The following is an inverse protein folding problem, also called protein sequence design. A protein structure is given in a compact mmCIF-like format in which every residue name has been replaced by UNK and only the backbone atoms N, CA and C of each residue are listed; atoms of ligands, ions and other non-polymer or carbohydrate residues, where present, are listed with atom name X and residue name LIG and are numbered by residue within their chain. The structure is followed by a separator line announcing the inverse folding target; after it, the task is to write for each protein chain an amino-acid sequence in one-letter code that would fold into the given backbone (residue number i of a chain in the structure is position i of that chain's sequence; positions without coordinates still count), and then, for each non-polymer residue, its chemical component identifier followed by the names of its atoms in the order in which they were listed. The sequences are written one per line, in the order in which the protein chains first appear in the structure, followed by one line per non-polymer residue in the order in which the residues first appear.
data_IF_835386145797
#
_entry.id   IF_835386145797
#
_cell.length_a   1.000
_cell.length_b   1.000
_cell.length_c   1.000
_cell.angle_alpha   90.00
_cell.angle_beta   90.00
_cell.angle_gamma   90.00
#
_symmetry.space_group_name_H-M   'P 1'
#
loop_
_entity.id
_entity.type
_entity.pdbx_description
1 polymer ?
#
# COMPACT_ATOMS: atom_id res chain seq x y z
N UNK A 1 20.41 36.91 14.11
CA UNK A 1 21.20 36.17 15.96
C UNK A 1 19.77 35.94 16.47
N UNK A 2 19.03 34.68 16.15
CA UNK A 2 17.29 34.83 16.19
C UNK A 2 17.76 33.93 18.01
N UNK A 3 17.01 34.52 19.11
CA UNK A 3 16.53 34.18 19.98
C UNK A 3 15.80 32.74 19.62
N UNK A 4 15.91 31.83 19.73
CA UNK A 4 15.15 30.48 20.18
C UNK A 4 14.52 30.32 21.79
N UNK A 5 13.50 31.26 21.82
CA UNK A 5 12.40 30.98 23.06
C UNK A 5 11.79 30.16 23.23
N UNK A 6 12.35 29.32 24.21
CA UNK A 6 11.80 27.72 25.12
C UNK A 6 10.18 27.62 25.38
N UNK A 7 9.37 27.72 24.14
CA UNK A 7 7.90 26.97 24.84
C UNK A 7 8.38 25.65 25.73
N UNK A 8 7.69 25.35 27.13
CA UNK A 8 7.79 24.89 28.19
C UNK A 8 8.33 23.02 27.60
N UNK A 9 9.36 22.97 27.25
CA UNK A 9 9.82 21.53 27.11
C UNK A 9 10.36 21.01 28.51
N UNK A 10 8.99 20.11 28.62
CA UNK A 10 9.07 19.39 29.85
C UNK A 10 10.34 18.18 29.92
N UNK A 11 11.45 17.94 30.94
CA UNK A 11 12.53 17.95 31.38
C UNK A 11 12.57 16.34 30.28
N UNK A 12 11.85 15.90 30.13
CA UNK A 12 11.84 14.72 29.07
C UNK A 12 11.52 15.07 27.60
N UNK A 13 11.39 16.45 26.81
CA UNK A 13 11.58 16.60 25.85
C UNK A 13 10.30 16.23 25.16
N UNK A 14 9.15 16.42 25.33
CA UNK A 14 7.65 16.11 24.91
C UNK A 14 6.87 17.26 25.03
N UNK A 15 5.29 17.58 24.24
CA UNK A 15 5.10 18.66 24.26
C UNK A 15 3.35 18.35 24.70
N UNK A 16 2.84 19.65 25.67
CA UNK A 16 1.36 19.10 26.06
C UNK A 16 0.52 19.20 24.66
N UNK A 17 -0.45 18.59 24.61
CA UNK A 17 -1.28 18.55 23.99
C UNK A 17 -2.71 18.90 24.77
N UNK A 18 -3.62 19.89 24.21
CA UNK A 18 -4.85 19.95 25.06
C UNK A 18 -5.53 19.45 24.04
N UNK A 19 -6.74 18.36 24.35
CA UNK A 19 -7.68 17.64 23.62
C UNK A 19 -8.69 18.57 23.47
N UNK A 20 -8.41 19.35 24.36
CA UNK A 20 -10.27 19.58 24.49
C UNK A 20 -10.44 21.02 23.37
N UNK A 21 -9.61 21.15 22.97
CA UNK A 21 -9.36 22.25 21.57
C UNK A 21 -9.57 21.63 20.61
N UNK A 22 -9.66 20.78 20.44
CA UNK A 22 -9.61 20.15 18.76
C UNK A 22 -10.69 19.08 18.61
N UNK A 23 -10.97 17.88 17.12
CA UNK A 23 -11.74 17.27 16.96
C UNK A 23 -11.16 15.70 16.93
N UNK A 24 -11.65 14.82 17.39
CA UNK A 24 -11.01 13.50 16.86
C UNK A 24 -11.36 12.87 15.77
N UNK A 25 -9.86 12.98 14.91
CA UNK A 25 -10.29 11.99 13.28
C UNK A 25 -10.19 11.02 13.63
N UNK A 26 -10.72 9.83 14.29
CA UNK A 26 -10.46 8.29 14.60
C UNK A 26 -10.27 7.47 12.90
N UNK A 27 -10.74 7.84 12.36
CA UNK A 27 -10.77 7.42 10.62
C UNK A 27 -8.70 6.58 10.80
N UNK A 28 -7.98 7.42 10.33
CA UNK A 28 -6.93 6.64 9.98
C UNK A 28 -6.30 5.75 11.10
N UNK A 29 -6.60 6.25 12.22
CA UNK A 29 -5.93 5.11 13.75
C UNK A 29 -6.93 3.70 13.00
N UNK A 30 -8.08 3.91 12.97
CA UNK A 30 -8.94 2.89 12.86
C UNK A 30 -8.27 1.86 11.57
N UNK A 31 -8.25 2.39 10.67
CA UNK A 31 -7.66 1.65 8.98
C UNK A 31 -6.23 1.58 9.71
N UNK A 32 -5.49 1.57 10.63
CA UNK A 32 -4.40 1.86 10.84
C UNK A 32 -4.03 0.15 11.83
N UNK A 33 -5.34 0.00 12.80
CA UNK A 33 -5.81 -0.79 13.67
C UNK A 33 -5.62 -2.37 12.76
N UNK A 34 -6.56 -2.49 11.73
CA UNK A 34 -6.64 -2.97 10.94
C UNK A 34 -5.28 -3.74 10.60
N UNK A 35 -4.80 -3.74 10.51
CA UNK A 35 -3.21 -3.83 9.81
C UNK A 35 -2.66 -5.18 10.36
N UNK A 36 -2.38 -6.09 9.76
CA UNK A 36 -1.20 -7.54 10.35
C UNK A 36 -0.05 -6.86 10.73
N UNK A 37 0.71 -7.47 11.83
CA UNK A 37 1.57 -7.31 12.14
C UNK A 37 2.93 -7.39 11.89
N UNK A 38 2.73 -8.23 11.03
CA UNK A 38 3.75 -9.03 9.95
C UNK A 38 3.91 -8.35 8.64
N UNK A 39 2.86 -7.39 8.65
CA UNK A 39 3.13 -6.10 6.95
C UNK A 39 3.36 -4.66 7.94
N UNK A 40 4.22 -4.70 8.95
CA UNK A 40 4.48 -3.29 9.39
C UNK A 40 5.53 -3.20 9.67
N UNK A 41 6.59 -2.47 9.13
CA UNK A 41 8.08 -2.18 9.25
C UNK A 41 8.45 -1.08 10.30
N UNK A 42 9.61 -1.16 10.88
CA UNK A 42 10.47 -0.60 11.89
C UNK A 42 10.98 0.65 11.47
N UNK A 43 11.55 0.71 10.07
CA UNK A 43 12.54 1.45 9.36
C UNK A 43 12.04 1.01 7.66
N UNK A 44 12.61 2.13 6.90
CA UNK A 44 12.40 2.57 5.39
C UNK A 44 12.96 1.38 4.74
N UNK A 45 14.36 0.90 4.85
CA UNK A 45 15.37 0.08 4.90
C UNK A 45 14.16 -1.72 4.86
N UNK A 46 14.13 -1.76 6.12
CA UNK A 46 13.11 -3.11 6.29
C UNK A 46 12.28 -3.46 5.40
N UNK A 47 11.39 -1.89 4.83
CA UNK A 47 10.27 -2.01 4.34
C UNK A 47 10.45 -1.87 2.41
N UNK A 48 11.62 -1.29 2.03
CA UNK A 48 12.20 -1.46 0.94
C UNK A 48 12.36 -3.21 0.80
N UNK A 49 13.27 -3.56 1.72
CA UNK A 49 13.76 -5.36 1.21
C UNK A 49 12.60 -5.99 0.98
N UNK A 50 11.39 -5.56 1.90
CA UNK A 50 10.27 -6.65 1.97
C UNK A 50 9.88 -6.32 0.00
N UNK A 51 9.08 -4.95 -0.49
CA UNK A 51 9.19 -4.41 -1.44
C UNK A 51 9.83 -4.47 -2.78
N UNK A 52 11.01 -4.62 -2.41
CA UNK A 52 12.26 -5.15 -3.46
C UNK A 52 11.64 -6.91 -3.86
N UNK A 53 12.00 -7.54 -2.24
CA UNK A 53 11.59 -9.32 -2.79
C UNK A 53 10.64 -9.68 -3.38
N UNK A 54 9.56 -8.87 -3.21
CA UNK A 54 8.07 -8.76 -3.54
C UNK A 54 8.33 -8.80 -5.44
N UNK A 55 8.90 -7.56 -5.66
CA UNK A 55 9.10 -7.03 -7.14
C UNK A 55 10.31 -8.61 -7.73
N UNK A 56 11.19 -8.53 -7.07
CA UNK A 56 12.03 -9.59 -7.86
C UNK A 56 11.08 -10.84 -8.37
N UNK A 57 9.96 -11.16 -7.35
CA UNK A 57 9.46 -12.58 -7.98
C UNK A 57 7.94 -12.31 -8.69
N UNK A 58 7.99 -10.80 -9.11
CA UNK A 58 7.12 -10.37 -10.15
C UNK A 58 7.17 -10.71 -11.69
N UNK A 59 6.77 -10.79 -12.58
CA UNK A 59 6.80 -10.57 -13.93
C UNK A 59 5.72 -9.71 -14.74
N UNK A 60 6.56 -8.56 -15.18
CA UNK A 60 5.03 -8.24 -16.04
C UNK A 60 5.01 -8.75 -17.51
N UNK A 61 4.19 -8.56 -18.65
CA UNK A 61 4.19 -8.87 -19.55
C UNK A 61 3.01 -8.44 -20.57
N UNK A 62 3.11 -7.53 -21.41
CA UNK A 62 2.45 -7.17 -22.51
C UNK A 62 1.98 -8.35 -23.73
N UNK A 63 0.48 -8.86 -23.83
CA UNK A 63 0.79 -9.77 -24.59
C UNK A 63 -1.10 -9.93 -25.61
N UNK A 64 -1.05 -10.16 -26.46
CA UNK A 64 -2.49 -10.55 -27.40
C UNK A 64 -3.48 -10.69 -26.45
N UNK A 65 -4.72 -10.32 -25.91
CA UNK A 65 -5.41 -10.73 -25.37
C UNK A 65 -6.35 -11.83 -25.57
N UNK A 66 -6.65 -11.89 -27.62
CA UNK A 66 -7.17 -12.90 -27.88
C UNK A 66 -6.30 -14.55 -27.85
N UNK A 67 -4.67 -14.25 -27.28
CA UNK A 67 -3.70 -15.59 -27.51
C UNK A 67 -4.06 -15.97 -25.94
N UNK A 68 -4.83 -14.94 -25.12
CA UNK A 68 -4.81 -16.02 -23.51
C UNK A 68 -5.99 -17.01 -23.52
N UNK A 69 -5.01 -18.28 -23.10
CA UNK A 69 -6.46 -19.04 -23.12
C UNK A 69 -6.76 -19.07 -21.63
N UNK A 70 -7.88 -19.55 -21.77
CA UNK A 70 -8.87 -19.68 -20.46
C UNK A 70 -9.15 -21.36 -20.01
N UNK A 71 -8.77 -21.33 -19.48
CA UNK A 71 -8.52 -22.67 -18.42
C UNK A 71 -9.47 -23.29 -17.24
N UNK A 72 -10.29 -24.08 -17.53
CA UNK A 72 -11.39 -24.54 -16.18
C UNK A 72 -11.98 -26.32 -16.56
N UNK A 73 -12.04 -26.52 -15.74
CA UNK A 73 -12.52 -28.06 -15.68
C UNK A 73 -13.82 -28.71 -15.33
N UNK A 74 -14.16 -29.08 -15.85
CA UNK A 74 -15.77 -29.87 -15.11
C UNK A 74 -16.01 -30.36 -14.30
N UNK A 75 -14.63 -30.65 -13.85
CA UNK A 75 -14.32 -31.67 -12.77
C UNK A 75 -13.73 -30.54 -11.20
N UNK A 76 -13.94 -29.52 -11.43
CA UNK A 76 -13.43 -28.47 -10.33
C UNK A 76 -14.11 -27.19 -10.66
N UNK A 77 -15.39 -27.16 -10.16
CA UNK A 77 -16.22 -25.75 -10.70
C UNK A 77 -15.63 -24.55 -10.06
N UNK A 78 -14.56 -24.57 -9.25
CA UNK A 78 -14.18 -23.85 -8.30
C UNK A 78 -13.09 -23.10 -8.56
N UNK A 79 -12.21 -23.60 -9.75
CA UNK A 79 -11.13 -23.28 -10.23
C UNK A 79 -11.04 -22.98 -11.46
N UNK A 80 -10.49 -21.57 -11.76
CA UNK A 80 -9.97 -21.16 -13.08
C UNK A 80 -8.54 -20.79 -13.63
N UNK A 81 -8.09 -20.92 -14.97
CA UNK A 81 -6.48 -20.69 -14.46
C UNK A 81 -6.53 -20.00 -16.24
N UNK A 82 -5.74 -19.34 -16.67
CA UNK A 82 -5.07 -18.69 -17.70
C UNK A 82 -3.66 -18.85 -17.58
N UNK A 83 -3.43 -19.14 -19.51
CA UNK A 83 -2.31 -19.71 -19.82
C UNK A 83 -2.26 -18.21 -20.61
N UNK A 84 -0.91 -17.60 -20.62
CA UNK A 84 -0.39 -16.15 -21.14
C UNK A 84 0.19 -16.89 -22.25
N UNK A 85 0.58 -15.75 -23.71
CA UNK A 85 1.48 -16.57 -24.52
C UNK A 85 2.74 -16.66 -24.26
N UNK A 86 3.61 -17.64 -24.79
CA UNK A 86 4.92 -17.97 -24.38
C UNK A 86 5.17 -18.02 -23.06
N UNK A 87 4.31 -19.11 -21.90
CA UNK A 87 4.80 -19.44 -20.83
C UNK A 87 3.17 -20.70 -21.41
N UNK A 88 3.77 -22.00 -20.48
CA UNK A 88 2.91 -22.67 -20.38
C UNK A 88 2.54 -23.14 -18.89
N UNK A 89 2.94 -22.34 -18.49
CA UNK A 89 2.79 -22.17 -16.48
C UNK A 89 1.36 -21.53 -16.08
N UNK A 90 0.27 -22.22 -16.09
CA UNK A 90 -0.97 -21.50 -15.72
C UNK A 90 -1.18 -20.63 -14.68
N UNK A 91 -1.88 -19.76 -14.67
CA UNK A 91 -0.92 -18.45 -13.65
C UNK A 91 -3.06 -18.61 -12.97
N UNK A 92 -3.50 -18.20 -11.79
CA UNK A 92 -4.87 -18.47 -11.02
C UNK A 92 -5.05 -16.99 -11.38
N UNK A 93 -6.15 -16.27 -11.67
CA UNK A 93 -6.39 -14.63 -11.40
C UNK A 93 -6.43 -14.68 -9.72
N UNK A 94 -6.10 -13.73 -9.37
CA UNK A 94 -7.21 -13.16 -7.76
C UNK A 94 -8.04 -12.58 -7.91
N UNK A 95 -9.03 -12.33 -6.49
CA UNK A 95 -10.32 -11.79 -7.14
C UNK A 95 -10.35 -10.31 -7.54
N UNK A 96 -9.44 -9.76 -7.65
CA UNK A 96 -9.55 -8.50 -7.93
C UNK A 96 -8.81 -8.42 -9.64
N UNK A 97 -7.97 -9.61 -9.98
CA UNK A 97 -7.29 -9.61 -11.47
C UNK A 97 -8.47 -10.10 -12.12
N UNK A 98 -9.09 -11.03 -11.42
CA UNK A 98 -10.29 -11.37 -12.21
C UNK A 98 -11.33 -10.34 -12.64
N UNK A 99 -11.75 -9.59 -11.68
CA UNK A 99 -12.30 -8.16 -11.86
C UNK A 99 -12.19 -7.67 -12.80
N UNK A 100 -10.67 -7.36 -12.71
CA UNK A 100 -9.98 -6.23 -14.10
C UNK A 100 -10.28 -7.02 -15.40
N UNK A 101 -10.11 -8.29 -15.58
CA UNK A 101 -10.68 -9.23 -16.54
C UNK A 101 -11.66 -9.10 -17.29
N UNK A 102 -12.51 -9.16 -16.26
CA UNK A 102 -14.28 -9.18 -16.47
C UNK A 102 -14.25 -7.54 -17.13
N UNK A 103 -13.81 -7.04 -16.58
CA UNK A 103 -14.13 -5.10 -16.78
C UNK A 103 -13.25 -5.27 -18.07
N UNK A 104 -12.64 -5.50 -18.63
CA UNK A 104 -11.34 -5.32 -19.68
C UNK A 104 -12.53 -6.12 -20.95
N UNK A 105 -13.48 -7.59 -20.98
CA UNK A 105 -13.87 -7.76 -21.84
C UNK A 105 -15.66 -7.17 -21.74
N UNK A 106 -15.73 -6.55 -20.76
CA UNK A 106 -17.14 -5.92 -20.74
C UNK A 106 -18.12 -6.40 -20.01
N UNK A 107 -17.46 -7.83 -19.28
CA UNK A 107 -18.43 -8.32 -18.32
C UNK A 107 -18.79 -8.30 -16.89
N UNK A 108 -19.90 -8.49 -16.68
CA UNK A 108 -20.06 -8.24 -15.14
C UNK A 108 -19.50 -8.94 -14.38
N UNK A 109 -18.51 -8.56 -13.28
CA UNK A 109 -17.68 -9.09 -12.20
C UNK A 109 -18.21 -9.83 -11.80
N UNK A 110 -19.34 -9.24 -10.90
CA UNK A 110 -20.42 -9.87 -9.61
C UNK A 110 -21.36 -10.72 -10.55
N UNK A 111 -21.76 -10.88 -11.33
CA UNK A 111 -22.13 -12.12 -12.14
C UNK A 111 -21.50 -13.35 -12.60
N UNK A 112 -20.35 -13.27 -12.99
CA UNK A 112 -19.24 -14.35 -13.44
C UNK A 112 -18.85 -14.80 -12.23
N UNK A 113 -18.32 -14.35 -10.66
CA UNK A 113 -17.99 -15.04 -10.52
C UNK A 113 -19.03 -16.40 -9.08
N UNK A 114 -20.78 -15.54 -9.73
CA UNK A 114 -21.57 -16.91 -9.25
C UNK A 114 -21.62 -18.26 -9.98
N UNK A 115 -21.13 -18.17 -11.42
CA UNK A 115 -21.16 -19.16 -12.28
C UNK A 115 -20.33 -20.53 -12.20
N UNK A 116 -19.96 -21.13 -11.86
CA UNK A 116 -19.08 -22.59 -12.00
C UNK A 116 -17.64 -22.03 -13.01
N UNK A 117 -16.97 -22.12 -12.55
CA UNK A 117 -15.28 -21.95 -13.16
C UNK A 117 -15.23 -22.38 -14.38
N UNK A 118 -15.81 -23.14 -15.09
CA UNK A 118 -16.19 -23.66 -16.85
C UNK A 118 -17.36 -22.88 -17.26
N UNK A 119 -18.61 -22.15 -16.63
CA UNK A 119 -18.76 -21.06 -17.33
C UNK A 119 -18.55 -19.41 -17.15
N UNK A 120 -18.07 -19.66 -16.45
CA UNK A 120 -16.79 -18.33 -15.81
C UNK A 120 -16.21 -17.68 -17.28
N UNK A 121 -15.50 -19.34 -17.56
CA UNK A 121 -13.91 -19.16 -18.29
C UNK A 121 -14.99 -19.04 -19.64
N UNK A 122 -15.60 -19.53 -20.43
CA UNK A 122 -16.05 -19.33 -21.44
C UNK A 122 -16.63 -18.47 -21.63
N UNK A 123 -17.67 -17.80 -20.85
CA UNK A 123 -18.02 -16.35 -20.83
C UNK A 123 -16.62 -15.36 -20.99
N UNK A 124 -15.68 -15.33 -20.19
CA UNK A 124 -14.24 -14.69 -20.22
C UNK A 124 -13.27 -15.19 -21.42
N UNK A 125 -13.67 -16.19 -22.10
CA UNK A 125 -12.46 -16.71 -23.42
C UNK A 125 -12.88 -16.05 -24.68
N UNK A 126 -14.30 -16.16 -24.47
CA UNK A 126 -15.43 -15.27 -26.01
C UNK A 126 -15.10 -13.61 -25.83
N UNK A 127 -14.49 -13.35 -24.26
CA UNK A 127 -15.04 -11.67 -24.40
C UNK A 127 -13.61 -11.19 -24.80
N UNK A 128 -11.89 -12.03 -24.32
CA UNK A 128 -10.88 -11.83 -24.57
C UNK A 128 -10.49 -12.14 -26.24
N UNK A 129 -10.72 -13.32 -26.47
CA UNK A 129 -10.96 -13.53 -28.33
C UNK A 129 -11.93 -12.32 -28.98
N UNK A 130 -12.78 -11.60 -28.64
CA UNK A 130 -13.65 -10.23 -29.09
C UNK A 130 -13.17 -8.99 -28.64
N UNK A 131 -12.34 -8.80 -27.92
CA UNK A 131 -11.65 -7.84 -27.53
C UNK A 131 -10.96 -6.62 -28.60
N UNK A 132 -11.61 -5.63 -28.31
CA UNK A 132 -10.86 -4.79 -29.54
C UNK A 132 -9.44 -4.10 -29.31
N UNK A 133 -9.17 -3.83 -27.72
CA UNK A 133 -7.88 -3.74 -27.31
C UNK A 133 -7.22 -4.91 -27.66
N UNK A 134 -6.25 -4.67 -28.80
CA UNK A 134 -5.83 -6.24 -29.15
C UNK A 134 -4.56 -6.83 -27.92
N UNK A 135 -3.91 -5.56 -27.16
CA UNK A 135 -3.02 -5.97 -26.23
C UNK A 135 -3.30 -5.69 -24.68
N UNK A 136 -2.79 -6.41 -23.62
CA UNK A 136 -3.46 -6.16 -22.54
C UNK A 136 -1.81 -5.87 -21.75
N UNK A 137 -1.49 -5.54 -20.54
CA UNK A 137 -0.21 -5.63 -19.44
C UNK A 137 -0.74 -6.90 -18.71
N UNK A 138 0.05 -7.98 -18.13
CA UNK A 138 -0.39 -8.47 -16.79
C UNK A 138 0.94 -8.38 -16.07
N UNK A 139 0.40 -8.35 -14.58
CA UNK A 139 1.51 -8.45 -13.82
C UNK A 139 1.26 -10.04 -13.18
N UNK A 140 2.26 -10.55 -12.67
CA UNK A 140 2.48 -11.99 -12.02
C UNK A 140 3.21 -11.53 -11.09
N UNK A 141 2.95 -12.77 -9.39
CA UNK A 141 4.01 -12.74 -8.93
C UNK A 141 3.89 -14.53 -8.62
N UNK A 142 5.22 -14.97 -8.31
CA UNK A 142 5.32 -16.56 -8.02
C UNK A 142 5.37 -16.35 -6.14
N UNK A 143 4.55 -16.82 -5.29
CA UNK A 143 4.40 -17.40 -4.14
C UNK A 143 3.47 -18.04 -3.37
N UNK A 144 4.56 -19.32 -4.20
CA UNK A 144 4.00 -20.83 -3.96
C UNK A 144 3.30 -21.16 -5.13
N UNK A 145 2.59 -20.59 -6.03
CA UNK A 145 2.21 -20.61 -7.40
C UNK A 145 2.36 -19.41 -7.77
N UNK A 146 2.33 -19.64 -9.04
CA UNK A 146 2.07 -18.02 -9.96
C UNK A 146 0.34 -17.64 -10.27
N UNK A 147 0.23 -16.01 -9.64
CA UNK A 147 -0.55 -15.59 -9.47
C UNK A 147 -0.99 -14.19 -10.50
N UNK A 148 -2.28 -14.48 -10.99
CA UNK A 148 -2.27 -13.18 -11.89
C UNK A 148 -2.89 -12.03 -10.69
N UNK A 149 -1.80 -10.45 -10.37
CA UNK A 149 -2.19 -9.71 -9.52
C UNK A 149 -2.86 -8.75 -10.23
N UNK A 150 -2.71 -8.37 -11.62
CA UNK A 150 -3.40 -7.27 -12.28
C UNK A 150 -3.06 -7.62 -13.83
N UNK A 151 -4.29 -7.29 -14.01
CA UNK A 151 -4.15 -7.46 -15.54
C UNK A 151 -5.07 -5.93 -16.33
N UNK A 152 -4.64 -5.15 -16.61
CA UNK A 152 -4.50 -3.38 -17.17
C UNK A 152 -4.09 -3.30 -18.80
N UNK A 153 -5.04 -2.41 -19.35
CA UNK A 153 -4.46 -1.69 -20.89
C UNK A 153 -3.09 -1.56 -21.59
N UNK A 154 -3.01 -2.13 -22.60
CA UNK A 154 -1.31 -1.66 -22.69
C UNK A 154 -0.58 -0.19 -22.62
N UNK A 155 -1.05 0.94 -22.27
CA UNK A 155 -1.33 2.04 -21.85
C UNK A 155 -0.97 2.59 -20.35
N UNK A 156 -1.26 1.27 -19.73
CA UNK A 156 -1.52 1.54 -18.02
C UNK A 156 0.47 1.47 -17.80
N UNK A 157 1.04 2.53 -17.03
CA UNK A 157 2.34 2.66 -16.15
C UNK A 157 1.94 2.06 -14.89
N UNK A 158 2.97 1.95 -14.39
CA UNK A 158 3.29 0.73 -13.30
C UNK A 158 4.49 1.68 -12.73
N UNK A 159 4.30 1.96 -11.35
CA UNK A 159 5.84 2.42 -10.66
C UNK A 159 5.29 1.06 -9.43
N UNK A 160 6.36 0.36 -9.72
CA UNK A 160 6.72 -0.33 -8.48
C UNK A 160 6.89 0.23 -7.06
N UNK A 161 6.37 -0.59 -5.71
CA UNK A 161 6.61 -0.15 -4.22
C UNK A 161 8.28 0.46 -4.02
N UNK A 162 8.98 -0.43 -4.65
CA UNK A 162 10.03 -0.45 -4.19
C UNK A 162 11.07 0.74 -4.86
N UNK A 163 10.28 1.43 -5.94
CA UNK A 163 10.94 2.55 -6.58
C UNK A 163 10.44 3.83 -5.55
N UNK A 164 9.08 3.65 -5.59
CA UNK A 164 8.29 4.76 -4.19
C UNK A 164 9.59 4.84 -3.45
N UNK A 165 9.68 3.47 -2.09
CA UNK A 165 9.57 3.58 -1.32
C UNK A 165 11.57 4.20 -1.07
N UNK A 166 12.46 3.89 -2.20
CA UNK A 166 13.41 4.13 -2.38
C UNK A 166 13.79 5.22 -2.74
N UNK A 167 12.44 6.64 -3.20
CA UNK A 167 12.32 7.92 -3.75
C UNK A 167 12.46 8.72 -2.44
N UNK A 168 11.20 8.34 -1.50
CA UNK A 168 11.37 8.25 -0.20
C UNK A 168 12.61 8.52 0.59
N UNK A 169 13.18 7.06 0.79
CA UNK A 169 14.46 7.37 1.69
C UNK A 169 15.31 7.93 1.02
N UNK A 170 15.34 8.46 -0.60
CA UNK A 170 16.73 9.56 -0.12
C UNK A 170 16.70 10.93 0.37
N UNK A 171 15.26 11.17 0.54
CA UNK A 171 14.65 12.24 1.12
C UNK A 171 14.60 12.08 2.94
N UNK A 172 14.61 10.74 3.31
CA UNK A 172 13.94 10.77 4.54
C UNK A 172 15.24 9.70 5.11
N UNK A 173 16.22 9.41 4.44
CA UNK A 173 17.01 8.05 5.10
C UNK A 173 16.72 6.73 5.59
N UNK A 174 15.93 6.36 6.96
CA UNK A 174 15.50 5.15 7.45
C UNK A 174 14.67 5.56 7.52
N UNK A 175 13.90 6.86 7.72
CA UNK A 175 12.97 7.13 8.66
C UNK A 175 12.55 7.07 10.36
N UNK A 176 13.98 6.89 10.82
CA UNK A 176 14.13 6.34 12.26
C UNK A 176 14.67 7.89 12.53
N UNK A 177 14.68 8.91 12.27
CA UNK A 177 15.38 9.92 12.84
C UNK A 177 16.93 10.35 12.49
N UNK A 178 17.39 9.77 11.14
CA UNK A 178 18.18 9.96 10.81
C UNK A 178 18.76 11.01 10.27
N UNK A 179 17.18 11.07 9.66
CA UNK A 179 16.85 12.86 9.01
C UNK A 179 16.34 14.08 9.62
N UNK A 180 15.94 14.81 8.79
CA UNK A 180 14.53 15.07 10.06
C UNK A 180 13.29 14.47 10.16
N UNK A 181 13.05 13.92 8.74
CA UNK A 181 11.54 13.36 8.67
C UNK A 181 12.02 11.68 9.07
N UNK A 182 10.97 11.25 9.57
CA UNK A 182 10.82 10.00 10.70
C UNK A 182 9.59 9.62 11.08
N UNK A 183 9.31 8.20 11.52
CA UNK A 183 8.30 8.03 11.95
C UNK A 183 7.35 8.65 13.11
N UNK A 184 6.16 9.38 13.27
CA UNK A 184 5.61 10.09 14.14
C UNK A 184 6.10 9.43 15.74
N UNK A 185 6.46 10.45 16.98
CA UNK A 185 6.31 10.24 17.88
C UNK A 185 4.80 9.94 18.56
N UNK A 186 4.76 9.46 19.60
CA UNK A 186 3.32 9.27 20.48
C UNK A 186 2.58 9.97 21.48
N UNK A 187 1.51 10.02 21.06
CA UNK A 187 0.87 11.08 22.48
C UNK A 187 0.47 9.39 23.47
N UNK A 188 0.85 10.06 24.51
CA UNK A 188 0.81 9.23 25.50
C UNK A 188 -0.71 9.75 26.42
N UNK A 189 -1.71 9.19 25.85
CA UNK A 189 -3.37 9.70 26.34
C UNK A 189 -3.80 10.07 27.90
N UNK A 190 -2.80 9.22 28.70
CA UNK A 190 -3.31 9.60 30.10
C UNK A 190 -2.51 10.70 30.41
N UNK A 191 -1.52 11.08 30.37
CA UNK A 191 -0.97 12.34 30.46
C UNK A 191 -1.21 13.61 29.58
N UNK A 192 -1.98 13.22 28.38
CA UNK A 192 -1.70 13.92 27.06
C UNK A 192 -0.34 14.99 27.19
N UNK A 193 1.09 14.42 27.13
CA UNK A 193 1.77 14.13 26.61
C UNK A 193 2.70 13.54 24.93
N UNK A 194 2.83 14.44 24.12
CA UNK A 194 2.84 14.04 22.66
C UNK A 194 4.58 13.82 22.96
N UNK A 195 5.21 12.66 22.81
CA UNK A 195 6.50 12.60 23.12
C UNK A 195 7.53 12.37 21.55
N UNK A 196 7.72 13.26 20.84
CA UNK A 196 8.64 12.89 19.57
C UNK A 196 9.54 11.90 19.33
N UNK A 197 10.22 11.20 20.47
CA UNK A 197 11.36 10.62 20.53
C UNK A 197 10.88 9.11 20.92
N UNK A 198 9.61 9.01 21.03
CA UNK A 198 9.19 7.50 21.27
C UNK A 198 9.95 6.64 20.91
N UNK A 199 9.99 5.45 21.38
CA UNK A 199 10.97 4.48 20.60
C UNK A 199 9.59 4.00 18.87
N UNK A 200 10.82 3.06 17.81
CA UNK A 200 9.42 2.83 16.76
C UNK A 200 9.33 1.62 17.44
N UNK A 201 7.70 1.04 17.23
CA UNK A 201 7.55 -0.49 17.77
C UNK A 201 6.71 -0.97 16.27
N UNK A 202 6.19 -2.16 16.48
CA UNK A 202 4.99 -2.59 15.82
C UNK A 202 3.76 -2.06 15.85
N UNK A 203 3.44 -1.83 16.93
CA UNK A 203 2.20 -0.90 17.46
C UNK A 203 2.45 0.70 17.49
N UNK A 204 3.50 1.16 17.09
CA UNK A 204 3.75 2.73 16.97
C UNK A 204 4.23 3.30 15.46
N UNK A 205 4.78 2.34 14.59
CA UNK A 205 5.14 2.46 13.20
C UNK A 205 3.81 2.93 12.41
N UNK A 206 4.57 3.68 11.84
CA UNK A 206 3.11 4.05 10.43
C UNK A 206 3.92 3.34 8.88
N UNK A 207 4.80 2.64 9.09
CA UNK A 207 5.58 2.01 7.57
C UNK A 207 4.43 0.73 7.69
N UNK A 208 4.29 0.41 6.32
CA UNK A 208 3.41 -0.89 5.97
C UNK A 208 3.93 -1.33 4.80
N UNK A 209 3.38 -2.53 4.31
CA UNK A 209 3.34 -3.58 2.81
C UNK A 209 2.42 -4.14 3.04
N UNK A 210 1.33 -4.66 2.28
CA UNK A 210 0.91 -6.25 2.03
C UNK A 210 1.28 -6.39 0.71
N UNK A 211 0.40 -7.35 0.40
CA UNK A 211 0.41 -8.03 -0.49
C UNK A 211 -0.21 -6.91 -2.09
N UNK A 212 -0.69 -5.77 -1.57
CA UNK A 212 -1.74 -4.78 -2.56
C UNK A 212 -1.36 -3.84 -2.34
N UNK A 213 -0.77 -2.86 -1.66
CA UNK A 213 -0.32 -1.80 -1.10
C UNK A 213 0.60 -1.52 -0.21
N UNK A 214 1.44 -0.16 -0.20
CA UNK A 214 2.21 0.43 0.48
C UNK A 214 2.02 1.64 1.13
N UNK A 215 2.13 1.76 2.29
CA UNK A 215 1.72 2.99 3.29
C UNK A 215 2.37 3.46 4.02
N UNK A 216 3.41 4.67 4.19
CA UNK A 216 4.49 5.14 4.85
C UNK A 216 3.57 6.88 5.44
N UNK A 217 3.77 6.79 6.56
CA UNK A 217 3.55 8.45 7.33
C UNK A 217 4.53 8.96 7.87
N UNK A 218 5.33 9.90 7.97
CA UNK A 218 6.68 10.54 8.02
C UNK A 218 6.71 12.34 8.42
N UNK A 219 6.79 12.51 9.31
CA UNK A 219 7.09 13.93 9.92
C UNK A 219 8.24 14.39 10.11
N UNK A 220 8.13 15.72 10.63
CA UNK A 220 9.40 16.79 10.97
C UNK A 220 9.03 16.92 12.89
N UNK A 221 8.45 16.04 13.68
CA UNK A 221 7.92 16.54 14.60
C UNK A 221 9.28 16.98 15.93
N UNK A 222 10.44 16.99 15.37
CA UNK A 222 11.11 17.65 16.36
C UNK A 222 11.33 19.13 15.86
N UNK A 223 10.80 19.45 14.88
CA UNK A 223 10.95 20.74 14.71
C UNK A 223 9.70 21.51 14.14
N UNK A 224 8.94 21.78 15.14
CA UNK A 224 7.55 22.00 15.17
C UNK A 224 7.83 23.70 14.60
N UNK A 225 6.58 23.97 14.01
CA UNK A 225 6.36 25.82 13.36
C UNK A 225 5.40 26.72 14.03
N UNK A 226 5.91 27.52 14.70
CA UNK A 226 5.15 28.11 15.54
C UNK A 226 4.61 29.49 14.65
N UNK A 227 3.06 29.09 14.83
CA UNK A 227 2.06 30.10 13.78
C UNK A 227 0.94 30.95 14.55
N UNK A 228 2.21 31.81 15.69
CA UNK A 228 1.30 33.02 16.33
C UNK A 228 0.99 32.07 18.00
N UNK A 229 0.19 32.84 18.84
CA UNK A 229 -0.06 32.46 19.98
C UNK A 229 -1.65 32.21 20.49
N UNK A 230 -1.20 30.94 20.98
CA UNK A 230 -2.97 30.62 21.92
C UNK A 230 -3.47 31.63 22.29
N UNK A 231 -4.71 31.78 23.11
CA UNK A 231 -5.34 32.69 23.91
C UNK A 231 -4.64 33.02 24.95
N UNK A 232 -3.77 32.04 25.59
CA UNK A 232 -3.12 31.82 27.31
C UNK A 232 -1.66 32.71 26.74
N UNK A 233 -1.41 33.07 25.35
CA UNK A 233 0.07 33.56 25.61
C UNK A 233 0.97 32.68 24.82
N UNK A 234 0.91 31.29 25.30
CA UNK A 234 1.90 30.13 24.99
C UNK A 234 1.82 30.42 22.96
N UNK A 235 2.85 29.39 22.83
CA UNK A 235 3.42 29.35 21.17
C UNK A 235 1.85 28.51 20.50
N UNK A 236 1.49 28.62 19.23
CA UNK A 236 0.92 27.87 18.57
C UNK A 236 1.47 26.78 17.74
N UNK A 237 1.49 25.62 18.19
CA UNK A 237 2.88 24.70 17.38
C UNK A 237 1.93 23.89 16.23
N UNK A 238 2.67 23.38 15.48
CA UNK A 238 2.38 22.79 14.27
C UNK A 238 3.51 21.64 13.89
N UNK A 239 3.19 20.73 14.00
CA UNK A 239 3.82 19.29 13.69
C UNK A 239 3.98 18.50 12.37
#
# INVERSE_FOLDING_TARGET
MTQVLNATRDLSGGFKVDLSRGERIGRVSSEWFSRPADERYLSLSELFEAVQTRTERSRTRTVESAAIRVEASRNDAERLKLVLPGSDIPIAPTHWSFGQLASLVGAPAAYLRQLPAPLAGINLQYGLTSHRSEQVKTLEIEDGRVELRAVTGPDYGRIFDRELVAAVQRIAGNGTGDTRWKVPGVLDWSTSIYNPRADITKDTTTLYASDRDVFLFLVDDLNPIEAGRLRDGSADLYF
#
